data_IF_689227220851
#
_entry.id   IF_689227220851
#
_cell.length_a   1.000
_cell.length_b   1.000
_cell.length_c   1.000
_cell.angle_alpha   90.00
_cell.angle_beta   90.00
_cell.angle_gamma   90.00
#
_symmetry.space_group_name_H-M   'P 1'
#
loop_
_entity.id
_entity.type
_entity.pdbx_description
1 polymer ?
#
# COMPACT_ATOMS: atom_id res chain seq x y z
N UNK A 1 11.90 12.21 -32.86
CA UNK A 1 12.85 11.48 -31.92
C UNK A 1 11.94 11.13 -31.20
N UNK A 2 12.22 10.11 -30.43
CA UNK A 2 11.45 9.20 -29.14
C UNK A 2 12.76 9.35 -28.07
N UNK A 3 11.78 9.79 -27.09
CA UNK A 3 13.00 9.52 -25.78
C UNK A 3 12.00 8.56 -24.56
N UNK A 4 12.45 7.93 -24.03
CA UNK A 4 11.76 6.72 -22.69
C UNK A 4 12.42 7.55 -21.47
N UNK A 5 11.86 7.20 -20.40
CA UNK A 5 12.54 7.19 -19.00
C UNK A 5 11.94 6.51 -18.50
N UNK A 6 12.63 5.60 -17.63
CA UNK A 6 11.71 4.28 -16.55
C UNK A 6 12.71 3.70 -15.70
N UNK A 7 12.58 3.25 -14.50
CA UNK A 7 12.97 2.52 -13.63
C UNK A 7 12.17 1.07 -13.49
N UNK A 8 13.30 0.11 -14.05
CA UNK A 8 12.76 -1.68 -14.57
C UNK A 8 12.60 -1.92 -12.61
N UNK A 9 13.69 -2.07 -11.99
CA UNK A 9 13.32 -2.12 -10.31
C UNK A 9 12.20 -1.72 -9.95
N UNK A 10 11.69 -0.42 -10.68
CA UNK A 10 10.03 0.11 -9.63
C UNK A 10 9.04 -0.52 -10.06
N UNK A 11 8.87 -1.28 -11.14
CA UNK A 11 7.85 -1.76 -12.11
C UNK A 11 7.13 -2.80 -11.02
N UNK A 12 6.83 -2.97 -10.25
CA UNK A 12 6.23 -3.47 -8.94
C UNK A 12 4.79 -3.81 -9.43
N UNK A 13 4.04 -3.58 -10.44
CA UNK A 13 2.55 -3.34 -10.75
C UNK A 13 2.45 -4.33 -12.07
N UNK A 14 3.37 -5.37 -12.50
CA UNK A 14 3.28 -6.62 -13.33
C UNK A 14 1.75 -7.41 -13.19
N UNK A 15 1.64 -7.94 -12.02
CA UNK A 15 0.20 -8.19 -11.52
C UNK A 15 -1.42 -7.28 -12.07
N UNK A 16 -0.63 -5.84 -12.37
CA UNK A 16 -1.54 -4.95 -13.18
C UNK A 16 -1.19 -4.63 -14.41
N UNK A 17 -0.74 -5.33 -14.96
CA UNK A 17 -0.27 -5.31 -17.15
C UNK A 17 0.88 -4.56 -16.93
N UNK A 18 1.21 -3.93 -16.10
CA UNK A 18 2.93 -3.33 -16.25
C UNK A 18 3.69 -4.29 -16.84
N UNK A 19 4.59 -3.94 -17.97
CA UNK A 19 5.40 -4.42 -18.93
C UNK A 19 6.64 -3.99 -18.60
N UNK A 20 7.86 -3.84 -17.54
CA UNK A 20 8.91 -3.52 -18.03
C UNK A 20 9.78 -4.24 -19.14
N UNK A 21 9.81 -5.33 -19.43
CA UNK A 21 9.91 -5.85 -20.76
C UNK A 21 10.10 -4.97 -22.20
N UNK A 22 9.19 -3.97 -22.08
CA UNK A 22 9.32 -2.72 -23.02
C UNK A 22 10.44 -2.07 -22.99
N UNK A 23 10.86 -1.56 -21.60
CA UNK A 23 12.19 -0.95 -21.82
C UNK A 23 13.16 -1.66 -21.49
N UNK A 24 13.79 -2.86 -21.05
CA UNK A 24 14.23 -3.81 -21.35
C UNK A 24 14.56 -4.25 -22.84
N UNK A 25 13.59 -4.18 -23.90
CA UNK A 25 14.06 -4.66 -24.56
C UNK A 25 14.27 -3.53 -26.03
N UNK A 26 14.18 -1.94 -25.47
CA UNK A 26 13.75 -1.36 -26.15
C UNK A 26 15.27 -1.05 -27.10
N UNK A 27 16.27 -1.33 -26.81
CA UNK A 27 17.47 -0.99 -27.64
C UNK A 27 17.55 -1.97 -28.88
N UNK A 28 16.79 -3.42 -28.35
CA UNK A 28 16.88 -4.36 -29.48
C UNK A 28 16.16 -3.88 -30.78
N UNK A 29 14.47 -3.00 -30.02
CA UNK A 29 14.03 -2.30 -31.22
C UNK A 29 14.72 -1.43 -31.57
N UNK A 30 15.19 -0.25 -31.03
CA UNK A 30 15.95 0.69 -31.57
C UNK A 30 17.53 1.06 -30.90
N UNK A 31 18.11 0.11 -32.17
CA UNK A 31 19.55 -0.31 -31.91
C UNK A 31 20.40 0.93 -32.05
N UNK A 32 19.75 1.74 -32.56
CA UNK A 32 20.97 3.27 -32.23
C UNK A 32 20.21 4.01 -31.03
N UNK A 33 19.33 3.79 -30.07
CA UNK A 33 19.49 4.46 -29.21
C UNK A 33 20.21 4.26 -28.24
N UNK A 34 20.66 5.56 -27.42
CA UNK A 34 21.90 6.01 -26.90
C UNK A 34 21.12 5.68 -24.89
N UNK A 35 21.93 5.09 -24.73
CA UNK A 35 21.26 4.53 -22.85
C UNK A 35 22.34 5.75 -21.82
N UNK A 36 21.38 6.14 -21.15
CA UNK A 36 22.13 7.00 -19.92
C UNK A 36 21.41 6.46 -18.49
N UNK A 37 22.27 5.43 -17.71
CA UNK A 37 22.13 5.23 -16.62
C UNK A 37 22.03 6.25 -15.50
N UNK A 38 21.57 6.55 -14.66
CA UNK A 38 21.11 7.57 -13.46
C UNK A 38 21.40 6.83 -12.70
N UNK A 39 23.21 6.50 -11.60
CA UNK A 39 23.46 5.79 -10.94
C UNK A 39 23.59 6.54 -9.52
N UNK A 40 23.39 7.39 -9.58
CA UNK A 40 23.92 8.42 -8.16
C UNK A 40 22.09 8.38 -7.59
N UNK A 41 22.28 7.73 -6.31
CA UNK A 41 20.89 8.12 -5.26
C UNK A 41 21.18 9.22 -4.65
N UNK A 42 20.86 10.23 -4.95
CA UNK A 42 20.53 11.33 -3.55
C UNK A 42 19.61 11.77 -2.21
N UNK A 43 19.12 10.53 -2.31
CA UNK A 43 17.79 10.69 -1.56
C UNK A 43 18.08 9.54 -0.10
N UNK A 44 18.67 8.47 -0.48
CA UNK A 44 18.63 7.54 0.58
C UNK A 44 19.97 7.53 1.08
N UNK A 45 20.19 6.67 2.37
CA UNK A 45 21.87 6.59 2.79
C UNK A 45 22.33 6.04 2.36
N UNK A 46 23.45 5.15 2.55
CA UNK A 46 24.09 3.96 1.94
C UNK A 46 23.78 2.66 2.03
N UNK A 47 23.41 2.46 3.60
CA UNK A 47 22.42 1.17 4.13
C UNK A 47 21.48 1.18 3.52
N UNK A 48 20.44 1.89 2.83
CA UNK A 48 19.20 1.37 2.84
C UNK A 48 19.43 1.77 0.83
N UNK A 49 20.63 2.16 0.54
CA UNK A 49 20.92 1.33 -1.11
C UNK A 49 21.39 0.21 -1.13
N UNK A 50 22.49 0.27 -0.35
CA UNK A 50 22.86 -1.36 -0.36
C UNK A 50 21.54 -2.32 0.31
N UNK A 51 20.63 -1.92 1.21
CA UNK A 51 19.43 -3.16 1.21
C UNK A 51 18.87 -3.51 0.14
N UNK A 52 18.46 -2.17 -0.54
CA UNK A 52 17.64 -1.97 -1.67
C UNK A 52 18.44 -2.95 -2.98
N UNK A 53 19.59 -2.86 -3.44
CA UNK A 53 20.36 -3.18 -3.99
C UNK A 53 20.28 -4.72 -4.17
N UNK A 54 20.86 -5.32 -2.99
CA UNK A 54 20.33 -6.58 -2.43
C UNK A 54 19.32 -7.29 -2.32
N UNK A 55 17.88 -6.99 -2.19
CA UNK A 55 16.79 -7.16 -2.28
C UNK A 55 16.34 -7.76 -3.95
N UNK A 56 16.85 -6.35 -4.63
CA UNK A 56 16.48 -6.75 -6.03
C UNK A 56 17.19 -7.08 -6.88
N UNK A 57 18.50 -7.45 -6.41
CA UNK A 57 19.36 -8.35 -6.93
C UNK A 57 18.50 -9.86 -7.45
N UNK A 58 18.02 -10.06 -6.56
CA UNK A 58 17.25 -11.33 -7.05
C UNK A 58 16.50 -11.68 -8.50
N UNK A 59 16.05 -10.57 -8.49
CA UNK A 59 15.74 -10.38 -10.03
C UNK A 59 16.59 -10.33 -11.40
N UNK A 60 16.30 -11.52 -12.02
CA UNK A 60 17.06 -11.82 -13.26
C UNK A 60 17.49 -10.89 -14.55
N UNK A 61 16.04 -10.40 -14.80
CA UNK A 61 15.49 -9.58 -15.84
C UNK A 61 15.27 -8.10 -15.51
N UNK A 62 16.69 -7.78 -15.45
CA UNK A 62 16.56 -6.21 -15.19
C UNK A 62 17.99 -5.90 -15.95
N UNK A 63 18.18 -4.38 -15.61
CA UNK A 63 19.62 -3.66 -16.48
C UNK A 63 20.24 -3.68 -15.21
N UNK A 64 21.82 -4.42 -15.71
CA UNK A 64 22.74 -4.25 -14.84
C UNK A 64 22.94 -3.09 -14.34
N UNK A 65 22.75 -2.09 -13.11
CA UNK A 65 23.06 -0.81 -12.96
C UNK A 65 23.73 -1.05 -11.70
N UNK A 66 24.76 -0.19 -11.22
CA UNK A 66 25.20 -0.33 -9.83
C UNK A 66 24.71 1.40 -9.28
N UNK A 67 24.02 1.53 -8.33
CA UNK A 67 23.66 2.50 -8.03
C UNK A 67 24.57 2.82 -6.83
N UNK A 68 24.95 4.35 -6.83
CA UNK A 68 25.59 4.99 -5.49
C UNK A 68 24.77 5.70 -4.49
N UNK A 69 25.31 5.55 -3.42
CA UNK A 69 24.31 6.71 -2.63
C UNK A 69 25.88 8.19 -2.37
N UNK A 70 24.46 9.25 -2.65
CA UNK A 70 25.53 10.52 -2.27
C UNK A 70 25.74 10.96 -1.02
N UNK A 71 24.63 10.50 -0.26
CA UNK A 71 24.83 10.74 1.18
C UNK A 71 25.74 10.11 1.91
N UNK A 72 26.20 10.45 2.87
CA UNK A 72 27.34 9.94 3.31
C UNK A 72 27.07 9.38 5.17
N UNK A 73 25.95 9.78 5.50
CA UNK A 73 25.68 9.61 6.84
C UNK A 73 25.38 7.99 6.95
N UNK A 74 25.43 7.46 8.10
CA UNK A 74 25.87 6.00 8.08
C UNK A 74 24.67 5.19 8.83
N UNK A 75 23.67 6.00 8.85
CA UNK A 75 22.31 5.01 9.89
C UNK A 75 22.15 3.98 9.15
N UNK A 76 21.74 2.94 10.10
CA UNK A 76 21.79 1.49 9.81
C UNK A 76 20.32 0.96 9.73
N UNK A 77 20.03 0.36 8.36
CA UNK A 77 18.51 -0.05 8.25
C UNK A 77 18.58 -1.20 9.96
N UNK A 78 17.52 -0.60 10.50
CA UNK A 78 17.01 -1.38 11.56
C UNK A 78 15.95 -2.80 11.60
N UNK A 79 15.65 -3.86 12.17
CA UNK A 79 14.90 -4.12 11.76
C UNK A 79 14.25 -5.23 13.24
N UNK A 80 13.31 -5.15 12.97
CA UNK A 80 12.63 -5.57 14.74
C UNK A 80 11.68 -6.27 14.38
N UNK A 81 11.32 -7.13 15.50
CA UNK A 81 10.13 -8.57 15.27
C UNK A 81 9.39 -8.24 16.57
N UNK A 82 7.95 -8.63 16.23
CA UNK A 82 7.12 -8.20 17.63
C UNK A 82 5.92 -9.43 17.75
N UNK A 83 5.70 -9.49 18.57
CA UNK A 83 4.29 -10.69 19.10
C UNK A 83 3.57 -10.26 18.57
N UNK A 84 2.90 -9.03 18.53
CA UNK A 84 1.64 -8.48 18.13
C UNK A 84 1.41 -7.06 17.75
N UNK A 85 0.39 -6.78 17.12
CA UNK A 85 -0.18 -5.27 16.28
C UNK A 85 0.42 -4.38 17.07
N UNK A 86 -0.55 -4.72 18.47
CA UNK A 86 -0.16 -3.33 19.27
C UNK A 86 1.39 -3.27 19.76
N UNK A 87 2.07 -4.23 20.10
CA UNK A 87 3.27 -3.83 20.16
C UNK A 87 4.08 -3.01 19.37
N UNK A 88 4.27 -3.67 17.86
CA UNK A 88 4.43 -2.71 17.20
C UNK A 88 3.84 -1.15 16.77
N UNK A 89 2.55 -0.94 17.02
CA UNK A 89 2.25 -0.04 16.38
C UNK A 89 2.56 0.90 17.87
N UNK A 90 2.63 0.72 19.05
CA UNK A 90 3.24 1.65 20.28
C UNK A 90 4.56 1.62 20.22
N UNK A 91 5.47 0.91 19.67
CA UNK A 91 6.98 1.25 19.14
C UNK A 91 7.27 1.92 18.01
N UNK A 92 6.27 2.15 16.95
CA UNK A 92 6.15 2.94 15.87
C UNK A 92 5.97 4.07 16.03
N UNK A 93 5.17 4.27 17.41
CA UNK A 93 4.99 5.53 17.96
C UNK A 93 5.99 6.39 18.84
N UNK A 94 6.36 5.41 19.99
CA UNK A 94 7.54 5.85 20.61
C UNK A 94 8.44 6.39 19.74
N UNK A 95 9.05 5.62 18.72
CA UNK A 95 10.01 6.28 18.03
C UNK A 95 9.86 7.84 16.81
N UNK A 96 8.71 7.66 16.88
CA UNK A 96 8.28 9.15 15.95
C UNK A 96 7.88 10.24 17.15
N UNK A 97 7.96 9.61 17.93
CA UNK A 97 7.71 10.57 19.76
C UNK A 97 9.60 11.14 19.84
N UNK A 98 10.49 10.29 19.80
CA UNK A 98 11.97 10.41 19.73
C UNK A 98 12.31 11.32 18.40
N UNK A 99 12.02 10.72 17.44
CA UNK A 99 11.75 11.30 16.35
C UNK A 99 11.82 12.92 16.46
N UNK A 100 10.50 13.41 16.97
CA UNK A 100 9.98 14.49 17.31
C UNK A 100 10.96 15.07 18.33
N UNK A 101 11.53 14.53 18.97
CA UNK A 101 11.96 15.40 20.27
C UNK A 101 13.58 15.38 19.71
N UNK A 102 14.43 14.42 18.99
CA UNK A 102 15.09 15.50 18.03
C UNK A 102 15.30 16.39 17.42
N UNK A 103 13.77 17.00 16.80
CA UNK A 103 14.00 17.57 15.90
C UNK A 103 13.38 17.96 14.71
N UNK A 104 13.06 16.17 14.36
CA UNK A 104 12.65 15.86 12.96
C UNK A 104 11.12 16.17 13.04
N UNK A 105 10.77 17.10 12.25
CA UNK A 105 9.06 17.45 11.86
C UNK A 105 8.15 16.26 11.48
N UNK A 106 7.06 15.92 12.17
CA UNK A 106 6.13 15.04 11.55
C UNK A 106 6.27 14.84 9.91
N UNK A 107 6.12 16.04 9.46
CA UNK A 107 6.00 15.97 7.63
C UNK A 107 6.89 15.27 7.16
N UNK A 108 8.31 15.16 7.74
CA UNK A 108 9.36 14.36 7.43
C UNK A 108 9.97 12.55 7.40
N UNK A 109 8.24 12.19 8.61
CA UNK A 109 8.29 11.06 8.86
C UNK A 109 7.41 10.63 7.89
N UNK A 110 7.45 9.08 7.79
CA UNK A 110 6.35 8.53 7.11
C UNK A 110 6.25 7.17 7.11
N UNK A 111 5.34 6.45 7.67
CA UNK A 111 4.67 4.89 7.92
C UNK A 111 4.57 4.14 6.70
N UNK A 112 5.04 3.24 6.19
CA UNK A 112 4.86 2.55 4.85
C UNK A 112 4.19 0.95 5.44
N UNK A 113 2.81 0.39 4.89
CA UNK A 113 2.45 -0.31 4.93
C UNK A 113 2.14 -1.22 3.90
N UNK A 114 1.79 -2.63 4.12
CA UNK A 114 1.65 -3.57 2.25
C UNK A 114 -0.18 -2.94 2.20
N UNK A 115 -0.80 -3.19 3.08
CA UNK A 115 -2.26 -3.10 2.99
C UNK A 115 -3.11 -1.72 3.80
N UNK A 116 -4.11 -1.34 3.18
CA UNK A 116 -5.04 -0.13 3.45
C UNK A 116 -5.42 -0.88 4.59
N UNK A 117 -5.47 -1.46 5.42
CA UNK A 117 -6.07 -2.30 6.63
C UNK A 117 -5.03 -1.90 7.85
N UNK A 118 -3.76 -2.30 7.64
CA UNK A 118 -2.52 -2.06 8.79
C UNK A 118 -2.43 -0.60 9.18
N UNK A 119 -3.02 0.07 8.43
CA UNK A 119 -2.44 1.32 9.92
C UNK A 119 -3.40 1.98 10.59
N UNK A 120 -4.36 1.21 10.44
CA UNK A 120 -6.04 1.29 11.33
C UNK A 120 -5.65 1.43 12.77
N UNK A 121 -5.10 0.29 13.54
CA UNK A 121 -4.82 0.86 14.94
C UNK A 121 -3.83 1.44 15.09
N UNK A 122 -2.85 1.49 14.38
CA UNK A 122 -1.35 2.85 14.50
C UNK A 122 -2.54 4.13 14.48
N UNK A 123 -3.75 4.52 13.67
CA UNK A 123 -4.28 5.69 13.76
C UNK A 123 -4.97 5.80 14.68
N UNK A 124 -5.85 5.18 15.41
CA UNK A 124 -6.61 4.84 16.49
C UNK A 124 -5.25 5.49 17.76
N UNK A 125 -4.18 4.67 17.38
CA UNK A 125 -3.88 5.23 19.00
C UNK A 125 -2.66 6.65 18.50
N UNK A 126 -2.65 6.90 17.41
CA UNK A 126 -2.19 8.28 17.75
C UNK A 126 -3.17 9.47 17.31
N UNK A 127 -4.51 9.32 17.02
CA UNK A 127 -5.89 9.93 17.42
C UNK A 127 -5.48 9.92 19.00
N UNK A 128 -5.69 9.02 19.74
CA UNK A 128 -5.52 9.26 21.47
C UNK A 128 -4.47 9.79 22.15
N UNK A 129 -3.24 9.83 21.06
CA UNK A 129 -2.29 10.65 21.50
C UNK A 129 -2.31 12.00 21.04
N UNK A 130 -3.15 12.44 20.39
CA UNK A 130 -3.76 14.06 19.51
C UNK A 130 -2.03 13.99 18.33
N UNK A 131 -1.97 12.92 18.26
CA UNK A 131 -1.03 13.12 17.32
C UNK A 131 -1.56 13.37 15.53
N UNK A 132 -0.60 14.60 14.64
CA UNK A 132 -1.30 14.72 13.66
C UNK A 132 -0.91 13.82 12.60
N UNK A 133 -1.43 13.28 11.87
CA UNK A 133 -0.89 12.39 10.69
C UNK A 133 -1.27 12.80 9.79
N UNK A 134 -1.06 12.33 8.46
CA UNK A 134 -1.64 12.37 6.96
C UNK A 134 -1.96 11.01 6.19
N UNK A 135 -2.71 10.40 5.85
CA UNK A 135 -2.93 9.35 4.94
C UNK A 135 -2.61 9.48 3.61
N UNK A 136 -2.09 9.07 2.67
CA UNK A 136 -2.22 9.02 1.16
C UNK A 136 -3.56 8.90 0.58
N UNK A 137 -3.93 7.67 0.82
CA UNK A 137 -5.09 6.70 0.39
C UNK A 137 -6.32 6.91 1.35
N UNK A 138 -7.35 7.30 1.03
CA UNK A 138 -8.51 7.23 1.71
C UNK A 138 -8.82 5.80 2.38
N UNK A 139 -8.98 5.57 3.82
CA UNK A 139 -8.51 4.57 4.72
C UNK A 139 -10.03 3.82 4.33
N UNK A 140 -10.38 2.88 4.29
CA UNK A 140 -12.37 2.51 4.12
C UNK A 140 -12.62 2.21 5.65
N UNK A 141 -13.93 2.95 5.89
CA UNK A 141 -14.45 2.85 6.92
C UNK A 141 -15.01 1.72 6.94
N UNK A 142 -15.02 0.39 7.93
CA UNK A 142 -15.15 -0.74 8.20
C UNK A 142 -16.84 -1.04 7.98
N UNK A 143 -17.10 0.14 8.71
CA UNK A 143 -18.91 -0.06 8.36
C UNK A 143 -19.61 0.32 6.64
N UNK A 144 -18.69 0.81 6.18
CA UNK A 144 -18.98 0.95 4.72
C UNK A 144 -18.60 -0.27 4.08
N UNK A 145 -18.04 -1.58 4.39
CA UNK A 145 -17.26 -2.39 3.88
C UNK A 145 -18.87 -3.13 3.24
N UNK A 146 -19.09 -4.12 2.63
CA UNK A 146 -20.19 -5.20 1.46
C UNK A 146 -20.43 -6.00 3.08
N UNK A 147 -19.47 -6.79 3.52
CA UNK A 147 -19.82 -7.31 5.04
C UNK A 147 -20.86 -6.77 6.04
N UNK A 148 -20.53 -5.69 6.24
CA UNK A 148 -21.04 -5.16 7.38
C UNK A 148 -22.09 -4.09 7.15
N UNK A 149 -22.36 -4.35 5.77
CA UNK A 149 -23.65 -3.66 5.40
C UNK A 149 -24.52 -4.39 4.84
N UNK A 150 -24.16 -5.79 4.66
CA UNK A 150 -25.09 -6.83 4.54
C UNK A 150 -25.61 -7.73 6.02
N UNK A 151 -25.07 -7.68 7.16
CA UNK A 151 -25.23 -7.60 8.47
C UNK A 151 -25.68 -6.85 9.11
N UNK A 152 -25.74 -5.32 8.96
CA UNK A 152 -26.76 -4.63 9.14
C UNK A 152 -27.96 -4.18 8.36
N UNK A 153 -27.93 -4.88 7.19
CA UNK A 153 -29.43 -5.26 6.33
C UNK A 153 -30.10 -6.20 6.94
N UNK A 154 -29.42 -7.69 7.90
CA UNK A 154 -29.73 -8.92 8.24
C UNK A 154 -30.05 -8.61 9.36
N UNK A 155 -29.80 -7.33 9.95
CA UNK A 155 -30.25 -6.68 11.49
C UNK A 155 -31.40 -5.66 11.07
N UNK A 156 -31.58 -5.05 10.24
CA UNK A 156 -32.67 -4.20 9.86
C UNK A 156 -33.69 -5.14 9.24
N UNK A 157 -33.60 -5.94 8.96
CA UNK A 157 -34.78 -7.26 8.15
C UNK A 157 -35.33 -7.66 9.74
N UNK A 158 -34.67 -8.15 10.66
CA UNK A 158 -35.18 -9.01 12.11
C UNK A 158 -35.44 -8.09 13.00
N UNK A 159 -35.32 -6.86 12.59
CA UNK A 159 -36.17 -5.43 13.49
C UNK A 159 -37.44 -5.55 13.00
N UNK A 160 -37.79 -6.00 11.92
CA UNK A 160 -38.87 -5.60 11.03
C UNK A 160 -38.91 -4.53 10.03
N UNK A 161 -37.86 -4.30 9.24
CA UNK A 161 -37.41 -3.26 8.19
C UNK A 161 -38.30 -3.88 6.96
N UNK A 162 -39.27 -3.44 6.47
CA UNK A 162 -39.92 -3.56 5.10
C UNK A 162 -38.70 -2.78 3.29
N UNK A 163 -37.73 -2.03 4.00
CA UNK A 163 -37.07 -1.70 2.56
C UNK A 163 -36.94 -3.02 1.74
N UNK A 164 -37.31 -2.66 0.57
CA UNK A 164 -36.97 -3.58 -0.46
C UNK A 164 -35.22 -3.91 -0.67
N UNK A 165 -34.27 -2.70 -0.52
CA UNK A 165 -32.86 -2.46 -0.80
C UNK A 165 -32.78 -3.40 0.31
N UNK A 166 -32.98 -3.32 1.20
CA UNK A 166 -32.24 -4.43 2.35
C UNK A 166 -32.25 -5.90 2.18
N UNK A 167 -33.68 -6.57 2.09
CA UNK A 167 -33.67 -7.46 1.28
C UNK A 167 -33.09 -7.99 0.13
N UNK A 168 -32.90 -7.44 -0.68
CA UNK A 168 -32.23 -7.81 -2.38
C UNK A 168 -30.65 -7.19 -1.72
N UNK A 169 -30.15 -6.23 -1.21
CA UNK A 169 -29.03 -6.69 -0.42
C UNK A 169 -28.49 -8.20 -0.32
N UNK A 170 -29.03 -9.08 0.65
CA UNK A 170 -29.11 -10.09 1.59
C UNK A 170 -29.64 -11.27 0.63
N UNK A 171 -30.70 -11.01 -0.20
CA UNK A 171 -31.54 -12.11 -0.60
C UNK A 171 -30.93 -13.72 -0.53
N UNK A 172 -29.72 -13.26 -1.72
CA UNK A 172 -28.67 -14.61 -1.96
C UNK A 172 -27.58 -14.55 -1.16
N UNK A 173 -27.32 -14.43 0.06
CA UNK A 173 -26.79 -13.96 0.83
C UNK A 173 -26.54 -14.53 2.14
N UNK A 174 -26.83 -15.96 2.95
CA UNK A 174 -26.22 -17.15 2.28
C UNK A 174 -26.58 -17.58 0.67
N UNK A 175 -26.18 -17.99 0.30
CA UNK A 175 -26.68 -18.35 -1.24
C UNK A 175 -28.08 -19.21 -1.48
N UNK A 176 -29.06 -19.00 -1.57
CA UNK A 176 -30.43 -19.17 -1.72
C UNK A 176 -30.96 -20.01 -2.89
N UNK A 177 -30.04 -19.20 -4.17
CA UNK A 177 -30.78 -19.28 -5.73
C UNK A 177 -32.34 -18.68 -5.87
N UNK A 178 -32.34 -17.56 -5.23
CA UNK A 178 -33.72 -16.86 -5.22
C UNK A 178 -33.31 -16.18 -6.59
N UNK A 179 -34.05 -16.31 -8.00
CA UNK A 179 -34.25 -15.69 -9.29
C UNK A 179 -34.71 -14.23 -8.90
N UNK A 180 -34.57 -13.56 -9.57
CA UNK A 180 -35.42 -12.12 -10.13
C UNK A 180 -36.69 -12.20 -10.49
N UNK A 181 -37.21 -13.05 -11.26
CA UNK A 181 -38.04 -13.47 -11.60
C UNK A 181 -39.46 -13.89 -10.24
N UNK A 182 -38.23 -14.37 -8.75
CA UNK A 182 -39.39 -14.21 -7.60
C UNK A 182 -39.57 -13.40 -7.52
N UNK A 183 -39.58 -12.18 -7.56
CA UNK A 183 -39.64 -10.83 -7.09
C UNK A 183 -40.54 -10.03 -7.44
N UNK A 184 -41.42 -10.61 -9.01
CA UNK A 184 -42.15 -10.12 -9.05
C UNK A 184 -43.29 -9.28 -8.19
N UNK A 185 -43.81 -8.22 -8.38
CA UNK A 185 -44.65 -7.28 -7.47
C UNK A 185 -45.51 -8.20 -6.98
N UNK A 186 -46.08 -8.33 -5.72
CA UNK A 186 -47.47 -8.60 -5.44
C UNK A 186 -48.93 -7.56 -5.89
N UNK A 187 -49.59 -8.07 -6.53
CA UNK A 187 -50.48 -7.56 -7.19
C UNK A 187 -51.45 -6.86 -6.33
#
# INVERSE_FOLDING_TARGET
>A
NLFIVGDDDQSIYRFRGSKPEIMLQFTKVYPKAKVVTLDVNHRCTPAVVEASRRLISHNEERFKKTITAHRREQDPVRFFLFEDERQENTFLIDEIEKARAEGIPLSQIAVLFRTNVQPRLLMEQMLSRNMAFRTKDRIPNVYEHWIAKDFFAYIRIAQGSDKRADFLSIMNKPKRYIGRDSLCEPH
#
